data_IF_034008092840
#
_entry.id   IF_034008092840
#
_cell.length_a   1.000
_cell.length_b   1.000
_cell.length_c   1.000
_cell.angle_alpha   90.00
_cell.angle_beta   90.00
_cell.angle_gamma   90.00
#
_symmetry.space_group_name_H-M   'P 1'
#
loop_
_entity.id
_entity.type
_entity.pdbx_description
1 polymer ?
#
# COMPACT_ATOMS: atom_id res chain seq x y z
N UNK A 1 -12.88 -2.71 -22.92
CA UNK A 1 -12.66 -1.21 -22.80
C UNK A 1 -12.62 -1.77 -20.84
N UNK A 2 -12.48 -2.54 -19.95
CA UNK A 2 -12.02 -2.87 -18.94
C UNK A 2 -12.09 -1.52 -18.55
N UNK A 3 -12.51 -0.61 -17.57
CA UNK A 3 -12.53 0.48 -16.61
C UNK A 3 -11.19 0.02 -15.89
N UNK A 4 -9.91 -0.08 -15.77
CA UNK A 4 -9.06 -0.10 -15.13
C UNK A 4 -9.02 0.86 -13.95
N UNK A 5 -9.95 1.32 -13.35
CA UNK A 5 -10.56 2.06 -11.97
C UNK A 5 -9.14 2.44 -11.24
N UNK A 6 -8.57 3.00 -12.25
CA UNK A 6 -7.04 3.66 -11.11
C UNK A 6 -7.67 4.45 -10.42
N UNK A 7 -7.22 3.81 -9.05
CA UNK A 7 -8.06 3.89 -7.33
C UNK A 7 -7.00 5.44 -7.33
N UNK A 8 -7.32 6.37 -7.70
CA UNK A 8 -6.84 7.81 -7.28
C UNK A 8 -7.15 7.65 -6.16
N UNK A 9 -5.84 8.20 -4.99
CA UNK A 9 -5.88 8.48 -3.60
C UNK A 9 -6.10 10.35 -4.48
N UNK A 10 -7.32 10.39 -3.47
CA UNK A 10 -7.52 12.53 -3.89
C UNK A 10 -6.48 12.92 -3.10
N UNK A 11 -5.59 12.62 -1.96
CA UNK A 11 -4.78 13.43 -1.78
C UNK A 11 -3.64 13.04 -2.59
N UNK A 12 -2.54 13.73 -2.70
CA UNK A 12 -1.12 13.20 -3.14
C UNK A 12 0.34 13.70 -1.93
N UNK A 13 0.78 12.80 -1.13
CA UNK A 13 1.82 12.84 -0.38
C UNK A 13 3.01 13.95 -0.82
N UNK A 14 3.35 14.72 -0.75
CA UNK A 14 4.10 15.11 -1.18
C UNK A 14 5.13 15.93 0.05
N UNK A 15 5.09 15.18 1.15
CA UNK A 15 6.62 15.07 2.17
C UNK A 15 5.80 14.75 3.41
N UNK A 16 6.26 14.94 4.87
CA UNK A 16 5.74 14.80 5.75
C UNK A 16 4.94 15.43 6.53
N UNK A 17 4.81 16.72 5.63
CA UNK A 17 3.72 17.83 6.49
C UNK A 17 2.39 17.78 6.02
N UNK A 18 1.95 16.55 4.65
CA UNK A 18 1.09 16.47 4.75
C UNK A 18 0.63 14.53 5.21
N UNK A 19 1.14 13.78 5.19
CA UNK A 19 1.44 12.72 5.71
C UNK A 19 0.60 11.84 6.50
N UNK A 20 -0.12 12.95 7.70
CA UNK A 20 -1.07 12.51 8.05
C UNK A 20 -2.75 12.21 7.49
N UNK A 21 -2.69 13.68 6.72
CA UNK A 21 -3.94 13.77 5.76
C UNK A 21 -3.60 12.14 4.79
N UNK A 22 -3.11 12.42 4.11
CA UNK A 22 -2.55 11.21 3.31
C UNK A 22 -3.00 10.07 3.69
N UNK A 23 -2.67 9.19 4.98
CA UNK A 23 -2.27 7.94 5.37
C UNK A 23 -3.65 7.77 5.70
N UNK A 24 -4.14 8.80 6.91
CA UNK A 24 -6.11 8.94 6.84
C UNK A 24 -6.60 8.79 5.76
N UNK A 25 -6.41 9.27 4.45
CA UNK A 25 -6.99 9.20 3.18
C UNK A 25 -6.72 7.72 2.67
N UNK A 26 -5.25 7.08 2.47
CA UNK A 26 -5.11 6.31 1.95
C UNK A 26 -5.61 4.49 2.45
N UNK A 27 -5.21 4.92 3.91
CA UNK A 27 -6.20 3.99 4.98
C UNK A 27 -7.76 3.77 4.70
N UNK A 28 -8.40 4.56 4.46
CA UNK A 28 -10.00 4.76 4.34
C UNK A 28 -9.98 4.27 3.15
N UNK A 29 -8.95 4.54 1.82
CA UNK A 29 -9.27 3.49 0.66
C UNK A 29 -9.31 2.47 0.66
N UNK A 30 -8.24 1.72 1.52
CA UNK A 30 -7.30 0.47 1.54
C UNK A 30 -8.11 -0.20 2.33
N UNK A 31 -8.72 0.35 3.30
CA UNK A 31 -10.09 -0.34 4.50
C UNK A 31 -11.06 -0.86 3.27
N UNK A 32 -11.65 0.09 3.23
CA UNK A 32 -13.09 -0.17 2.10
C UNK A 32 -13.08 -0.60 1.00
N UNK A 33 -11.68 -1.60 0.51
CA UNK A 33 -11.32 -2.59 -0.78
C UNK A 33 -11.05 -3.75 0.07
N UNK A 34 -10.26 -3.98 1.54
CA UNK A 34 -10.44 -5.23 2.12
C UNK A 34 -8.84 -5.20 1.79
N UNK A 35 -8.09 -4.25 1.42
CA UNK A 35 -6.59 -4.47 0.91
C UNK A 35 -5.73 -3.98 1.79
N UNK A 36 -6.35 -3.16 2.75
CA UNK A 36 -5.85 -3.14 4.74
C UNK A 36 -4.72 -4.60 4.78
N UNK A 37 -5.32 -5.44 4.59
CA UNK A 37 -4.43 -6.63 5.16
C UNK A 37 -3.31 -6.98 4.78
N UNK A 38 -3.10 -6.42 3.70
CA UNK A 38 -1.89 -6.94 3.03
C UNK A 38 -0.84 -5.58 3.62
N UNK A 39 -0.63 -4.25 3.96
CA UNK A 39 0.13 -4.14 4.80
C UNK A 39 0.24 -4.33 6.32
N UNK A 40 -0.56 -4.33 6.82
CA UNK A 40 -0.98 -4.96 8.27
C UNK A 40 -2.08 -6.10 8.32
N UNK A 41 -1.27 -7.07 8.57
CA UNK A 41 -1.75 -8.83 8.45
C UNK A 41 -2.62 -8.39 10.00
N UNK A 42 -3.48 -8.62 10.45
CA UNK A 42 -4.18 -8.80 11.75
C UNK A 42 -2.77 -10.20 12.20
N UNK A 43 -2.79 -9.43 13.47
CA UNK A 43 -1.96 -10.37 14.44
C UNK A 43 -2.59 -11.89 15.38
N UNK A 44 -2.60 -12.59 14.13
CA UNK A 44 -3.21 -14.00 14.25
C UNK A 44 -2.01 -14.97 14.42
N UNK A 45 -1.33 -15.35 15.12
CA UNK A 45 0.30 -16.44 15.12
C UNK A 45 0.58 -16.91 13.89
N UNK A 46 1.90 -17.08 13.95
CA UNK A 46 2.36 -17.56 12.67
C UNK A 46 2.51 -19.18 13.05
N UNK A 47 1.49 -19.52 12.14
CA UNK A 47 1.30 -20.96 11.51
C UNK A 47 2.20 -20.90 10.11
N UNK A 48 2.97 -21.59 10.19
CA UNK A 48 3.84 -22.17 8.85
C UNK A 48 3.11 -22.00 7.81
N UNK A 49 1.54 -22.16 8.01
CA UNK A 49 0.68 -22.20 6.73
C UNK A 49 0.52 -21.05 6.20
N UNK A 50 0.53 -19.91 6.78
CA UNK A 50 0.25 -18.32 6.62
C UNK A 50 1.09 -17.68 6.06
N UNK A 51 2.42 -18.03 6.23
CA UNK A 51 3.74 -17.68 5.68
C UNK A 51 4.09 -18.59 3.65
N UNK A 52 3.38 -19.66 4.38
CA UNK A 52 3.18 -20.29 3.22
C UNK A 52 1.69 -19.64 2.26
N UNK A 53 1.02 -19.52 2.35
CA UNK A 53 -0.37 -18.62 1.93
C UNK A 53 0.03 -17.35 1.33
N UNK A 54 0.96 -16.27 2.30
CA UNK A 54 1.62 -15.24 1.81
C UNK A 54 1.92 -15.38 0.28
N UNK A 55 2.47 -16.47 0.01
CA UNK A 55 3.29 -16.64 -1.35
C UNK A 55 2.06 -17.36 -2.19
N UNK A 56 1.06 -16.78 -2.28
CA UNK A 56 0.10 -17.13 -3.15
C UNK A 56 -0.25 -15.81 -4.31
N UNK A 57 -0.26 -16.40 -5.82
CA UNK A 57 -0.03 -14.91 -6.84
C UNK A 57 -1.31 -14.17 -6.11
N UNK A 58 -2.07 -14.12 -5.54
CA UNK A 58 -3.08 -13.47 -5.38
C UNK A 58 -2.65 -12.54 -4.55
N UNK A 59 -2.22 -12.61 -3.39
CA UNK A 59 -1.71 -11.89 -2.15
C UNK A 59 -0.43 -11.52 -3.14
N UNK A 60 0.23 -11.74 -3.42
CA UNK A 60 1.21 -11.04 -4.77
C UNK A 60 0.32 -9.87 -5.18
N UNK A 61 -0.42 -10.29 -6.01
CA UNK A 61 -1.03 -9.41 -7.13
C UNK A 61 -1.63 -8.23 -6.28
N UNK A 62 -2.35 -8.68 -5.00
CA UNK A 62 -2.88 -7.74 -4.24
C UNK A 62 -1.98 -6.67 -3.46
N UNK A 63 -0.81 -7.10 -2.95
CA UNK A 63 0.18 -6.01 -2.32
C UNK A 63 0.83 -5.48 -3.84
N UNK A 64 0.89 -6.04 -5.51
CA UNK A 64 1.18 -4.93 -5.96
C UNK A 64 0.15 -3.80 -5.97
N UNK A 65 -0.57 -4.45 -6.54
CA UNK A 65 -1.84 -3.16 -6.33
C UNK A 65 -2.10 -2.20 -5.41
N UNK A 66 -2.26 -2.26 -4.20
CA UNK A 66 -1.56 -1.47 -3.27
C UNK A 66 -0.63 -0.81 -3.04
N UNK A 67 0.58 -1.35 -3.88
CA UNK A 67 1.89 -0.53 -3.99
C UNK A 67 1.77 0.60 -4.86
N UNK A 68 1.30 -0.09 -6.36
CA UNK A 68 1.02 0.66 -7.08
C UNK A 68 0.12 2.05 -6.93
N UNK A 69 -1.27 1.81 -5.91
CA UNK A 69 -2.07 2.78 -5.31
C UNK A 69 -0.80 3.83 -4.82
N UNK A 70 -0.67 3.34 -3.62
CA UNK A 70 0.25 3.75 -2.70
C UNK A 70 1.34 5.01 -3.83
N UNK A 71 1.98 4.64 -4.72
CA UNK A 71 3.23 4.80 -5.29
C UNK A 71 2.27 6.11 -6.35
N UNK A 72 1.35 5.51 -6.97
CA UNK A 72 0.38 6.85 -7.90
C UNK A 72 -0.38 8.08 -7.45
N UNK A 73 -0.13 7.75 -5.67
CA UNK A 73 -0.57 8.72 -4.82
C UNK A 73 0.75 9.99 -4.55
N UNK A 74 1.77 9.36 -4.72
CA UNK A 74 2.97 10.16 -4.14
C UNK A 74 3.48 11.01 -4.70
N UNK A 75 3.98 12.05 -5.04
CA UNK A 75 4.73 12.91 -5.41
C UNK A 75 6.01 12.45 -6.24
N UNK A 76 6.68 12.75 -7.51
CA UNK A 76 7.18 12.16 -8.19
C UNK A 76 9.25 12.61 -7.15
N UNK A 77 9.13 13.38 -6.22
CA UNK A 77 10.18 13.43 -5.39
C UNK A 77 10.24 12.71 -4.54
N UNK A 78 9.17 12.00 -3.68
CA UNK A 78 8.95 11.19 -2.83
C UNK A 78 8.98 9.79 -3.46
N UNK A 79 8.36 9.81 -4.81
CA UNK A 79 8.35 8.19 -5.26
C UNK A 79 9.98 8.10 -6.09
N UNK A 80 10.66 8.67 -6.35
CA UNK A 80 12.47 8.84 -6.19
C UNK A 80 12.57 8.02 -5.10
N UNK A 81 12.34 9.02 -4.05
CA UNK A 81 13.22 8.73 -2.71
C UNK A 81 12.65 7.33 -1.92
N UNK A 82 12.23 6.85 -2.64
CA UNK A 82 11.02 5.29 -1.39
C UNK A 82 11.36 4.28 -3.24
N UNK A 83 11.85 5.01 -4.30
CA UNK A 83 11.61 3.87 -5.40
C UNK A 83 12.44 2.51 -5.19
N UNK A 84 13.06 2.23 -4.16
CA UNK A 84 13.69 0.79 -3.94
C UNK A 84 12.52 0.18 -2.80
N UNK A 85 11.55 0.67 -2.48
CA UNK A 85 10.36 -0.19 -1.70
C UNK A 85 10.05 -1.05 -2.68
N UNK A 86 10.19 -2.93 -2.72
CA UNK A 86 9.43 -3.66 -3.54
C UNK A 86 7.75 -3.72 -3.06
N UNK A 87 7.55 -3.63 -1.74
CA UNK A 87 5.65 -4.82 -1.23
C UNK A 87 5.70 -2.75 -0.62
N UNK A 88 4.52 -2.92 -0.63
CA UNK A 88 3.27 -1.73 -0.17
C UNK A 88 3.89 -2.17 1.41
N UNK A 89 3.74 -2.35 1.96
CA UNK A 89 4.03 -2.84 3.47
C UNK A 89 5.24 -2.09 3.83
N UNK A 90 6.33 -2.32 2.81
CA UNK A 90 7.75 -1.85 2.78
C UNK A 90 7.23 -0.43 3.12
N UNK A 91 6.80 0.21 1.42
CA UNK A 91 6.50 1.59 1.25
C UNK A 91 6.04 2.14 2.47
N UNK A 92 4.51 1.66 3.06
CA UNK A 92 3.96 2.15 3.94
C UNK A 92 4.36 2.42 5.17
N UNK A 93 5.28 1.32 5.75
CA UNK A 93 6.12 1.71 7.17
C UNK A 93 7.86 2.51 7.13
N UNK A 94 7.87 2.43 5.64
CA UNK A 94 8.67 3.66 5.66
C UNK A 94 8.41 5.10 5.59
N UNK A 95 7.10 5.54 4.66
CA UNK A 95 6.88 6.45 4.67
C UNK A 95 5.83 7.18 6.31
N UNK A 96 5.89 6.22 7.52
CA UNK A 96 5.55 6.68 8.40
C UNK A 96 6.53 7.12 9.22
N UNK A 97 7.97 6.68 9.00
CA UNK A 97 9.01 7.18 9.78
C UNK A 97 9.52 8.37 9.42
#
# INVERSE_FOLDING_TARGET
>A
MENTKIVSLPVTLKGGENYLLWSRTAKAVLCGRGLWSQIEPPETFPSEAAALAASTEESIREDQAVLAILQSSLDISVLEAYSYCEHAKELWDTLKN
#
